data_IF_217898284051
#
_entry.id   IF_217898284051
#
_cell.length_a   1.000
_cell.length_b   1.000
_cell.length_c   1.000
_cell.angle_alpha   90.00
_cell.angle_beta   90.00
_cell.angle_gamma   90.00
#
_symmetry.space_group_name_H-M   'P 1'
#
loop_
_entity.id
_entity.type
_entity.pdbx_description
1 polymer ?
#
# COMPACT_ATOMS: atom_id res chain seq x y z
N UNK A 1 14.65 1.97 -6.57
CA UNK A 1 13.84 1.73 -5.58
C UNK A 1 14.42 0.80 -4.63
N UNK A 2 15.30 -0.30 -4.84
CA UNK A 2 16.57 -0.92 -3.26
C UNK A 2 17.04 0.43 -2.69
N UNK A 3 17.58 1.15 -3.32
CA UNK A 3 18.45 2.63 -2.36
C UNK A 3 17.60 3.12 -1.59
N UNK A 4 16.72 3.52 -1.81
CA UNK A 4 15.62 4.14 -0.87
C UNK A 4 15.09 3.07 0.11
N UNK A 5 15.14 2.14 -0.22
CA UNK A 5 14.83 0.54 0.87
C UNK A 5 15.74 0.29 1.89
N UNK A 6 16.88 0.70 1.32
CA UNK A 6 18.42 0.12 1.89
C UNK A 6 18.78 1.40 3.03
N UNK A 7 18.46 2.46 2.25
CA UNK A 7 18.57 3.61 3.18
C UNK A 7 17.39 3.51 4.26
N UNK A 8 16.37 3.64 4.07
CA UNK A 8 15.63 3.46 5.19
C UNK A 8 15.54 2.46 6.38
N UNK A 9 16.02 1.30 5.80
CA UNK A 9 16.65 0.30 6.78
C UNK A 9 17.48 0.46 7.77
N UNK A 10 18.40 1.05 7.10
CA UNK A 10 19.77 1.36 7.96
C UNK A 10 19.41 2.60 8.73
N UNK A 11 18.76 3.37 8.69
CA UNK A 11 17.83 4.98 9.20
C UNK A 11 16.78 4.18 10.48
N UNK A 12 16.23 3.22 10.16
CA UNK A 12 15.24 2.66 10.79
C UNK A 12 16.23 1.68 11.77
N UNK A 13 17.22 0.75 11.32
CA UNK A 13 18.23 0.08 12.37
C UNK A 13 18.70 1.22 13.13
N UNK A 14 19.25 2.64 13.16
CA UNK A 14 19.91 3.53 13.68
C UNK A 14 19.04 3.71 15.39
N UNK A 15 17.63 3.60 14.82
CA UNK A 15 16.65 4.24 15.80
C UNK A 15 16.14 3.38 16.73
N UNK A 16 16.51 2.08 17.12
CA UNK A 16 15.71 0.45 16.91
C UNK A 16 14.76 -0.17 16.01
N UNK A 17 14.31 0.91 15.81
CA UNK A 17 13.29 0.20 14.40
C UNK A 17 13.67 -1.12 13.27
N UNK A 18 12.29 -1.81 13.23
CA UNK A 18 12.45 -2.70 12.31
C UNK A 18 11.37 -2.74 11.11
N UNK A 19 12.26 -2.65 9.92
CA UNK A 19 11.34 -3.41 9.09
C UNK A 19 10.14 -4.63 8.93
N UNK A 20 8.61 -4.70 9.02
CA UNK A 20 8.28 -5.84 8.80
C UNK A 20 8.24 -6.55 7.36
N UNK A 21 9.41 -7.19 6.54
CA UNK A 21 8.84 -7.95 5.94
C UNK A 21 7.52 -8.10 5.15
N UNK A 22 6.94 -8.96 5.77
CA UNK A 22 5.67 -9.60 5.50
C UNK A 22 4.78 -8.58 5.09
N UNK A 23 4.80 -7.53 6.02
CA UNK A 23 3.47 -6.03 5.93
C UNK A 23 4.18 -4.98 5.19
N UNK A 24 5.62 -5.18 4.54
CA UNK A 24 5.80 -4.47 3.35
C UNK A 24 5.03 -4.44 1.91
N UNK A 25 4.65 -3.57 1.15
CA UNK A 25 3.84 -4.06 -0.08
C UNK A 25 4.94 -2.74 -1.27
N UNK A 26 5.38 -3.31 -2.43
CA UNK A 26 5.63 -2.06 -2.92
C UNK A 26 4.60 -1.78 -4.02
N UNK A 27 4.66 -0.50 -4.44
CA UNK A 27 3.72 -0.48 -6.03
C UNK A 27 4.63 0.73 -6.55
N UNK A 28 4.32 0.19 -7.75
CA UNK A 28 5.49 0.93 -8.69
C UNK A 28 4.49 1.80 -9.90
N UNK A 29 4.77 2.97 -9.68
CA UNK A 29 3.49 4.21 -9.89
C UNK A 29 4.73 4.44 -11.45
N UNK A 30 4.37 4.77 -12.60
CA UNK A 30 4.71 5.77 -13.69
C UNK A 30 6.09 5.22 -13.78
N UNK A 31 6.47 3.67 -14.35
CA UNK A 31 8.35 3.05 -14.00
C UNK A 31 7.50 1.51 -14.92
N UNK A 32 8.54 1.48 -16.14
CA UNK A 32 8.29 0.07 -16.87
C UNK A 32 9.48 -0.44 -16.29
N UNK A 33 10.38 -0.29 -14.90
CA UNK A 33 11.38 -0.76 -14.70
C UNK A 33 11.03 -1.87 -13.89
N UNK A 34 11.40 -3.20 -14.26
CA UNK A 34 10.73 -4.42 -13.27
C UNK A 34 11.89 -5.12 -12.76
N UNK A 35 12.76 -4.23 -11.93
CA UNK A 35 14.01 -4.67 -11.21
C UNK A 35 13.34 -5.59 -10.10
N UNK A 36 13.19 -6.52 -9.49
CA UNK A 36 12.80 -6.41 -7.34
C UNK A 36 12.81 -5.30 -6.89
N UNK A 37 12.79 -5.77 -5.86
CA UNK A 37 13.05 -4.49 -4.63
C UNK A 37 13.10 -5.75 -3.28
N UNK A 38 14.14 -5.87 -2.42
CA UNK A 38 14.14 -6.84 -1.36
C UNK A 38 14.15 -5.70 -0.49
N UNK A 39 13.81 -6.70 0.81
CA UNK A 39 13.56 -5.90 2.22
C UNK A 39 14.27 -7.39 3.17
N UNK A 40 15.27 -7.41 3.49
CA UNK A 40 15.82 -8.34 4.66
C UNK A 40 16.37 -9.35 3.92
N UNK A 41 16.93 -9.08 2.76
CA UNK A 41 17.09 -10.43 1.38
C UNK A 41 15.62 -10.76 0.99
N UNK A 42 14.72 -10.74 1.21
CA UNK A 42 13.54 -10.83 0.64
C UNK A 42 12.96 -10.24 -0.61
N UNK A 43 12.39 -10.98 -1.87
CA UNK A 43 11.54 -9.93 -2.60
C UNK A 43 10.51 -9.69 -1.94
N UNK A 44 10.39 -8.04 -2.21
CA UNK A 44 8.88 -7.51 -1.83
C UNK A 44 7.75 -7.48 -2.69
N UNK A 45 6.71 -8.24 -2.47
CA UNK A 45 5.23 -8.11 -2.78
C UNK A 45 4.92 -6.98 -3.77
N UNK A 46 4.92 -7.24 -4.88
CA UNK A 46 4.04 -5.76 -5.66
C UNK A 46 2.83 -6.06 -5.86
N UNK A 47 1.80 -4.60 -5.68
CA UNK A 47 0.55 -4.56 -5.76
C UNK A 47 0.19 -3.65 -6.29
N UNK A 48 -0.84 -3.76 -6.83
CA UNK A 48 -1.31 -2.75 -7.96
C UNK A 48 -2.37 -1.34 -6.92
N UNK A 49 -2.81 -2.13 -6.11
CA UNK A 49 -2.91 -1.39 -5.10
C UNK A 49 -3.13 -1.46 -3.57
N UNK A 50 -3.29 -0.71 -2.56
CA UNK A 50 -3.06 -0.97 -1.02
C UNK A 50 -4.03 0.23 -0.20
N UNK A 51 -4.49 -0.10 1.13
CA UNK A 51 -5.19 0.44 1.53
C UNK A 51 -3.82 1.62 3.08
N UNK A 52 -4.45 2.36 2.60
CA UNK A 52 -3.38 3.70 3.33
C UNK A 52 -4.61 4.73 4.25
N UNK A 53 -4.34 4.43 5.97
CA UNK A 53 -5.52 5.17 6.41
C UNK A 53 -6.61 5.44 6.38
N UNK A 54 -7.35 4.27 5.47
CA UNK A 54 -8.56 3.63 5.34
C UNK A 54 -8.81 3.89 4.02
N UNK A 55 -7.87 4.67 3.16
CA UNK A 55 -8.27 5.31 2.12
C UNK A 55 -7.72 4.24 1.18
N UNK A 56 -8.03 3.53 -0.10
CA UNK A 56 -7.56 2.77 -0.93
C UNK A 56 -6.31 3.94 -2.13
N UNK A 57 -5.35 3.56 -2.22
CA UNK A 57 -4.20 4.17 -3.02
C UNK A 57 -3.78 2.95 -3.83
N UNK A 58 -4.18 3.86 -5.14
CA UNK A 58 -4.31 2.71 -6.70
C UNK A 58 -3.02 3.15 -7.55
N UNK A 59 -2.56 2.53 -8.07
CA UNK A 59 -1.36 3.06 -9.38
C UNK A 59 -1.96 4.03 -10.14
N UNK A 60 -3.62 3.87 -10.61
CA UNK A 60 -3.71 4.70 -11.43
C UNK A 60 -3.76 6.60 -11.06
N UNK A 61 -3.34 6.39 -9.48
CA UNK A 61 -3.34 7.51 -9.13
C UNK A 61 -4.04 8.78 -9.06
N UNK A 62 -5.59 7.93 -9.55
CA UNK A 62 -7.16 8.91 -9.25
C UNK A 62 -7.75 8.07 -7.54
N UNK A 63 -8.54 9.13 -7.59
CA UNK A 63 -9.69 8.89 -6.37
C UNK A 63 -10.77 7.99 -6.74
N UNK A 64 -10.77 7.84 -8.00
CA UNK A 64 -11.89 7.29 -8.60
C UNK A 64 -12.55 5.72 -7.16
N UNK A 65 -11.29 5.22 -7.48
CA UNK A 65 -11.52 3.30 -6.90
C UNK A 65 -11.78 4.10 -5.38
N UNK A 66 -10.86 4.65 -4.59
CA UNK A 66 -11.55 5.59 -3.03
C UNK A 66 -13.21 5.87 -3.02
N UNK A 67 -13.48 6.82 -3.52
CA UNK A 67 -14.41 7.39 -4.13
C UNK A 67 -15.75 6.02 -3.87
N UNK A 68 -15.44 5.55 -5.21
CA UNK A 68 -16.10 4.45 -5.56
C UNK A 68 -16.71 3.50 -4.27
N UNK A 69 -15.48 2.88 -3.39
CA UNK A 69 -15.16 2.05 -2.21
C UNK A 69 -15.73 2.63 -1.29
N UNK A 70 -15.87 3.83 -0.84
CA UNK A 70 -16.82 4.85 -0.02
C UNK A 70 -17.89 4.77 0.06
N UNK A 71 -18.53 5.04 -1.43
CA UNK A 71 -19.89 5.19 -1.95
C UNK A 71 -20.27 4.06 -1.61
N UNK A 72 -19.94 2.82 -1.33
CA UNK A 72 -20.21 1.29 -1.60
C UNK A 72 -20.58 1.17 -0.38
N UNK A 73 -19.38 1.31 0.76
CA UNK A 73 -19.87 0.76 2.09
C UNK A 73 -21.00 2.01 3.05
N UNK A 74 -21.03 3.14 2.29
CA UNK A 74 -22.10 4.19 2.69
C UNK A 74 -23.84 3.26 2.22
N UNK A 75 -23.47 2.89 0.70
CA UNK A 75 -24.92 2.82 0.21
C UNK A 75 -25.18 1.24 1.86
N UNK A 76 -24.16 0.42 1.33
CA UNK A 76 -24.28 -1.21 2.16
C UNK A 76 -25.22 -0.64 3.67
N UNK A 77 -24.14 0.10 4.23
CA UNK A 77 -25.13 0.52 5.93
C UNK A 77 -26.26 1.25 5.74
N UNK A 78 -26.46 2.08 4.59
CA UNK A 78 -28.16 2.36 4.41
C UNK A 78 -28.89 1.62 4.31
N UNK A 79 -28.63 0.55 3.29
CA UNK A 79 -29.40 -0.69 3.15
C UNK A 79 -29.71 -1.30 4.51
N UNK A 80 -28.46 -1.86 5.50
CA UNK A 80 -28.98 -2.53 6.72
C UNK A 80 -29.50 -1.41 7.68
N UNK A 81 -29.56 -0.37 7.39
CA UNK A 81 -30.36 0.32 8.54
C UNK A 81 -32.04 0.28 7.88
N UNK A 82 -32.36 0.17 6.60
CA UNK A 82 -33.95 0.20 6.24
C UNK A 82 -34.37 -1.16 6.34
N UNK A 83 -33.44 -2.34 6.87
CA UNK A 83 -34.20 -3.57 6.83
C UNK A 83 -34.13 -3.83 8.66
N UNK A 84 -34.34 -3.02 9.63
CA UNK A 84 -34.13 -2.45 10.91
C UNK A 84 -35.55 -2.19 11.18
#
# INVERSE_FOLDING_TARGET
MQDKTTRLAETSARTGLRINKRKTELMKINTTVNTPVTVGGEPTREVESFVYLGNVIDKQGGTDRDVAARTGKARAAFIMLKNI
#
